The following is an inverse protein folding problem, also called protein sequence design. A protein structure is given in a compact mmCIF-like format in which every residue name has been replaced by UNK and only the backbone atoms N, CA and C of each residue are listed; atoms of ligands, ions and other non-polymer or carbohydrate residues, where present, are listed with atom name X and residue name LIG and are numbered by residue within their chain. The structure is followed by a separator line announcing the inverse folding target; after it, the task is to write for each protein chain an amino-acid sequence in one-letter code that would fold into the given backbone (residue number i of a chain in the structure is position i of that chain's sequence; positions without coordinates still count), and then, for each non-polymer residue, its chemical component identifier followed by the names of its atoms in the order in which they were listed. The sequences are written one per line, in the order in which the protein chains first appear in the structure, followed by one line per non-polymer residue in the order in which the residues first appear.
data_IF_459955961244
#
_entry.id   IF_459955961244
#
_cell.length_a   1.000
_cell.length_b   1.000
_cell.length_c   1.000
_cell.angle_alpha   90.00
_cell.angle_beta   90.00
_cell.angle_gamma   90.00
#
_symmetry.space_group_name_H-M   'P 1'
#
loop_
_entity.id
_entity.type
_entity.pdbx_description
1 polymer ?
#
# COMPACT_ATOMS: atom_id res chain seq x y z
N UNK A 1 6.91 -19.19 -29.57
CA UNK A 1 6.91 -17.53 -28.98
C UNK A 1 7.64 -17.13 -29.08
N UNK A 2 7.64 -16.06 -29.48
CA UNK A 2 8.37 -14.70 -29.80
C UNK A 2 9.80 -14.55 -28.89
N UNK A 3 10.54 -13.93 -29.21
CA UNK A 3 11.29 -13.46 -27.94
C UNK A 3 10.73 -12.35 -26.98
N UNK A 4 9.75 -11.56 -27.20
CA UNK A 4 9.09 -11.08 -26.45
C UNK A 4 8.47 -11.94 -25.71
N UNK A 5 7.61 -12.93 -25.88
CA UNK A 5 6.67 -13.50 -24.54
C UNK A 5 7.74 -14.50 -23.77
N UNK A 6 8.80 -14.86 -24.29
CA UNK A 6 9.72 -15.79 -23.63
C UNK A 6 10.14 -14.31 -22.45
N UNK A 7 10.49 -13.34 -22.56
CA UNK A 7 11.32 -12.55 -22.01
C UNK A 7 10.03 -11.97 -21.02
N UNK A 8 8.76 -12.12 -21.37
CA UNK A 8 7.72 -11.64 -20.04
C UNK A 8 7.50 -13.48 -19.26
N UNK A 9 7.84 -14.20 -19.93
CA UNK A 9 7.79 -15.67 -18.92
C UNK A 9 8.92 -15.36 -17.88
N UNK A 10 10.12 -15.07 -18.56
CA UNK A 10 11.40 -14.85 -17.81
C UNK A 10 11.31 -14.00 -16.40
N UNK A 11 10.21 -13.08 -17.01
CA UNK A 11 10.75 -12.01 -15.54
C UNK A 11 9.93 -12.11 -14.85
N UNK A 12 8.62 -13.17 -14.93
CA UNK A 12 7.87 -13.42 -13.41
C UNK A 12 8.76 -14.31 -12.51
N UNK A 13 10.11 -15.12 -13.18
CA UNK A 13 11.33 -15.95 -12.47
C UNK A 13 12.23 -14.38 -12.22
N UNK A 14 12.49 -13.90 -12.58
CA UNK A 14 13.75 -12.83 -12.35
C UNK A 14 13.70 -12.06 -10.59
N UNK A 15 14.27 -12.09 -10.13
CA UNK A 15 14.67 -11.20 -8.42
C UNK A 15 14.42 -9.85 -8.80
N UNK A 16 14.98 -9.52 -9.87
CA UNK A 16 14.91 -8.26 -9.96
C UNK A 16 14.39 -7.68 -11.59
N UNK A 17 13.61 -6.79 -11.06
CA UNK A 17 12.52 -6.44 -12.76
C UNK A 17 12.18 -5.13 -12.08
N UNK A 18 11.98 -4.30 -13.21
CA UNK A 18 11.45 -3.33 -13.49
C UNK A 18 9.75 -3.06 -13.52
N UNK A 19 8.96 -1.95 -12.43
CA UNK A 19 8.09 -1.98 -12.58
C UNK A 19 7.98 -0.40 -12.19
N UNK A 20 5.96 0.08 -12.89
CA UNK A 20 6.07 1.41 -12.41
C UNK A 20 5.54 1.45 -10.64
N UNK A 21 6.17 1.90 -10.26
CA UNK A 21 5.48 2.31 -8.88
C UNK A 21 5.64 4.35 -8.27
N UNK A 22 4.56 4.40 -7.69
CA UNK A 22 4.41 5.40 -7.18
C UNK A 22 5.78 6.05 -6.07
N UNK A 23 6.46 7.40 -6.60
CA UNK A 23 7.76 7.68 -5.83
C UNK A 23 7.68 8.92 -5.73
N UNK A 24 8.37 9.64 -4.36
CA UNK A 24 7.99 11.03 -4.02
C UNK A 24 9.21 11.95 -4.87
N UNK A 25 9.11 12.08 -6.39
CA UNK A 25 9.82 13.07 -7.00
C UNK A 25 10.19 14.60 -6.65
N UNK A 26 11.23 14.98 -6.53
CA UNK A 26 11.73 16.23 -5.92
C UNK A 26 12.19 16.81 -7.32
N UNK A 27 11.20 17.76 -8.21
CA UNK A 27 11.80 18.32 -9.29
C UNK A 27 12.95 19.79 -8.94
N UNK A 28 12.95 20.34 -7.63
CA UNK A 28 14.04 20.92 -7.33
C UNK A 28 15.54 20.68 -7.22
N UNK A 29 15.23 19.17 -6.76
CA UNK A 29 16.77 18.24 -6.51
C UNK A 29 16.77 17.52 -8.20
N UNK A 30 16.04 17.10 -8.64
CA UNK A 30 15.50 16.31 -9.83
C UNK A 30 15.86 14.66 -9.37
N UNK A 31 15.06 14.41 -8.38
CA UNK A 31 15.38 13.10 -8.41
C UNK A 31 14.19 12.45 -7.17
N UNK A 32 14.56 10.97 -6.98
CA UNK A 32 13.25 10.60 -6.02
C UNK A 32 13.85 10.88 -4.79
N UNK A 33 12.85 10.74 -3.66
CA UNK A 33 13.40 10.93 -2.55
C UNK A 33 12.49 9.70 -1.67
N UNK A 34 13.25 8.89 -0.51
CA UNK A 34 12.58 7.97 0.54
C UNK A 34 11.79 8.80 1.01
N UNK A 35 10.93 8.23 1.84
CA UNK A 35 9.84 8.56 2.90
C UNK A 35 10.68 9.28 3.62
N UNK A 36 11.83 9.36 4.12
CA UNK A 36 12.61 9.52 5.62
C UNK A 36 13.19 11.11 5.14
N UNK A 37 13.08 11.06 3.91
CA UNK A 37 13.67 12.41 3.18
C UNK A 37 12.29 13.80 3.28
N UNK A 38 11.59 13.14 3.10
CA UNK A 38 9.75 14.12 2.85
C UNK A 38 9.23 14.30 4.55
N UNK A 39 9.08 15.48 4.82
CA UNK A 39 8.44 16.66 5.19
C UNK A 39 8.01 17.29 5.12
N UNK A 40 6.43 17.71 5.47
CA UNK A 40 5.37 18.28 5.39
C UNK A 40 5.07 18.33 3.50
N UNK A 41 5.20 17.53 3.23
CA UNK A 41 5.30 17.52 1.63
C UNK A 41 6.67 18.27 0.87
N UNK A 42 7.96 18.38 1.44
CA UNK A 42 8.87 19.55 0.70
C UNK A 42 10.42 18.37 1.38
N UNK A 43 11.29 18.34 0.58
CA UNK A 43 12.35 17.75 0.83
C UNK A 43 13.52 18.22 2.01
N UNK A 44 13.86 17.55 2.49
CA UNK A 44 14.84 17.50 4.16
C UNK A 44 16.00 18.26 3.50
N UNK A 45 16.16 17.94 2.33
CA UNK A 45 17.48 19.50 2.05
C UNK A 45 16.87 20.32 0.61
N UNK A 46 16.92 21.24 1.14
CA UNK A 46 16.74 22.59 0.16
C UNK A 46 14.86 22.95 0.43
N UNK A 47 13.90 22.80 1.13
CA UNK A 47 12.78 22.47 1.17
C UNK A 47 11.97 22.63 0.17
N UNK A 48 12.69 21.96 -1.27
CA UNK A 48 11.43 22.46 -2.10
C UNK A 48 10.45 21.18 -2.00
N UNK A 49 9.45 21.66 -2.99
CA UNK A 49 8.02 20.62 -2.98
C UNK A 49 8.31 19.13 -3.48
N UNK A 50 7.78 18.12 -3.16
CA UNK A 50 7.82 17.16 -3.60
C UNK A 50 6.70 16.80 -4.03
N UNK A 51 6.36 15.58 -4.87
CA UNK A 51 5.00 14.90 -5.62
C UNK A 51 5.28 13.83 -5.89
N UNK A 52 3.53 12.99 -5.61
CA UNK A 52 3.80 11.54 -6.17
C UNK A 52 4.13 11.12 -7.35
N UNK A 53 4.71 10.65 -7.97
CA UNK A 53 4.43 10.71 -9.34
C UNK A 53 4.98 8.84 -9.65
N UNK A 54 4.36 8.32 -10.35
CA UNK A 54 4.33 7.25 -11.13
C UNK A 54 5.89 7.46 -12.00
N UNK A 55 6.35 6.26 -11.98
CA UNK A 55 8.03 6.36 -12.54
C UNK A 55 8.24 4.67 -12.88
N UNK A 56 9.18 4.44 -13.78
CA UNK A 56 9.30 2.78 -13.70
C UNK A 56 10.67 3.17 -12.59
N UNK A 57 10.95 1.84 -11.52
CA UNK A 57 11.97 1.74 -11.16
C UNK A 57 12.15 0.54 -10.68
N UNK A 58 13.18 0.17 -10.52
CA UNK A 58 13.73 -1.20 -9.83
C UNK A 58 13.14 -1.54 -8.40
N UNK A 59 12.46 -2.99 -8.88
CA UNK A 59 11.89 -3.46 -7.90
C UNK A 59 12.85 -5.25 -7.73
N UNK A 60 13.10 -5.51 -6.27
CA UNK A 60 13.04 -6.74 -6.13
C UNK A 60 12.06 -7.82 -5.70
N UNK A 61 12.03 -8.83 -6.30
CA UNK A 61 10.73 -9.82 -5.50
C UNK A 61 11.16 -10.73 -4.47
N UNK A 62 11.59 -10.13 -3.66
CA UNK A 62 12.15 -10.01 -2.21
C UNK A 62 10.45 -11.16 -1.37
N UNK A 63 9.36 -10.60 -1.40
CA UNK A 63 8.70 -11.86 -1.32
C UNK A 63 8.23 -13.31 -1.24
N UNK A 64 8.97 -13.56 -2.48
CA UNK A 64 9.26 -14.95 -3.24
C UNK A 64 9.94 -15.64 -2.52
N UNK A 65 11.08 -15.28 -1.56
CA UNK A 65 11.75 -16.02 -0.33
C UNK A 65 11.75 -16.06 0.62
N UNK A 66 10.07 -15.60 1.25
CA UNK A 66 9.85 -15.24 2.37
C UNK A 66 9.74 -16.53 3.31
N UNK A 67 8.95 -17.79 2.71
CA UNK A 67 8.38 -18.80 3.03
C UNK A 67 10.04 -19.59 3.18
N UNK A 68 10.86 -19.28 2.19
CA UNK A 68 12.58 -19.82 2.52
C UNK A 68 13.08 -19.25 3.83
N UNK A 69 12.99 -17.83 3.89
CA UNK A 69 13.67 -17.47 4.93
C UNK A 69 12.93 -17.75 6.64
N UNK A 70 12.07 -17.72 6.55
CA UNK A 70 11.12 -18.52 7.73
C UNK A 70 11.64 -19.84 8.14
N UNK A 71 11.53 -20.52 7.12
CA UNK A 71 12.03 -22.29 7.23
C UNK A 71 13.64 -22.16 7.80
N UNK A 72 14.58 -21.30 7.09
CA UNK A 72 15.89 -21.15 7.24
C UNK A 72 15.96 -20.70 8.80
N UNK A 73 14.96 -20.12 9.65
CA UNK A 73 15.68 -19.53 10.79
C UNK A 73 15.36 -20.94 11.73
N UNK A 74 15.25 -22.37 11.28
CA UNK A 74 14.95 -23.34 12.57
C UNK A 74 15.90 -23.96 12.70
N UNK A 75 17.07 -23.77 11.39
CA UNK A 75 18.58 -24.22 11.53
C UNK A 75 19.15 -23.52 11.92
N UNK A 76 19.15 -22.34 12.50
CA UNK A 76 20.10 -20.93 12.42
C UNK A 76 19.97 -21.04 14.25
N UNK A 77 21.43 -21.21 14.94
CA UNK A 77 21.79 -21.37 15.94
C UNK A 77 21.62 -19.92 16.68
N UNK A 78 20.53 -19.52 16.45
CA UNK A 78 20.40 -18.14 16.95
C UNK A 78 19.14 -17.64 18.49
N UNK A 79 19.88 -17.15 19.49
CA UNK A 79 18.81 -16.58 20.65
C UNK A 79 17.15 -16.27 19.95
N UNK A 80 16.45 -16.77 20.42
CA UNK A 80 14.97 -17.24 20.20
C UNK A 80 14.32 -16.01 20.07
N UNK A 81 14.85 -14.53 20.95
CA UNK A 81 14.02 -13.20 20.72
C UNK A 81 14.53 -12.46 19.40
N UNK A 82 15.88 -12.93 18.85
CA UNK A 82 16.09 -12.42 17.36
C UNK A 82 15.41 -13.33 16.45
N UNK A 83 15.42 -14.91 16.39
CA UNK A 83 14.31 -15.63 15.74
C UNK A 83 13.06 -14.70 15.35
N UNK A 84 12.45 -14.59 16.81
CA UNK A 84 10.75 -14.23 16.51
C UNK A 84 10.62 -12.52 16.08
N UNK A 85 11.74 -11.74 16.10
CA UNK A 85 12.07 -10.64 15.14
C UNK A 85 11.65 -10.66 14.08
N UNK A 86 13.10 -11.52 13.72
CA UNK A 86 13.19 -12.02 11.80
C UNK A 86 11.88 -12.46 11.46
N UNK A 87 10.69 -13.08 12.39
CA UNK A 87 9.52 -13.97 11.74
C UNK A 87 8.58 -12.63 11.65
N UNK A 88 8.58 -11.83 12.82
CA UNK A 88 7.47 -10.66 13.10
C UNK A 88 7.73 -9.43 11.90
N UNK A 89 9.31 -9.44 11.36
CA UNK A 89 9.63 -8.87 10.06
C UNK A 89 8.90 -8.81 8.82
N UNK A 90 9.00 -10.69 8.77
CA UNK A 90 8.30 -11.00 7.74
C UNK A 90 6.60 -11.13 7.65
N UNK A 91 6.44 -11.05 8.41
CA UNK A 91 5.11 -10.91 8.76
C UNK A 91 3.85 -12.07 7.89
N UNK A 92 4.03 -13.42 8.21
CA UNK A 92 3.10 -14.32 7.63
C UNK A 92 2.16 -14.41 8.40
N UNK A 93 1.25 -13.85 7.65
CA UNK A 93 0.02 -13.94 8.27
C UNK A 93 -1.31 -15.05 7.77
N UNK A 94 -2.19 -15.39 8.35
CA UNK A 94 -3.25 -16.43 7.85
C UNK A 94 -4.56 -15.77 8.27
N UNK A 95 -5.44 -15.72 7.22
CA UNK A 95 -6.95 -15.55 7.48
C UNK A 95 -7.50 -15.94 6.12
N UNK A 96 -8.76 -15.17 6.23
CA UNK A 96 -10.00 -15.47 4.81
C UNK A 96 -9.71 -13.80 3.89
N UNK A 97 -10.18 -14.41 2.69
CA UNK A 97 -10.82 -13.19 1.59
C UNK A 97 -12.10 -13.43 2.06
N UNK A 98 -12.84 -12.19 2.22
CA UNK A 98 -14.11 -11.64 1.90
C UNK A 98 -14.54 -11.01 1.00
N UNK A 99 -15.23 -11.10 0.07
CA UNK A 99 -16.15 -9.97 -1.08
C UNK A 99 -17.68 -9.80 -0.60
N UNK A 100 -17.39 -8.51 -0.58
CA UNK A 100 -18.67 -7.55 -0.39
C UNK A 100 -19.36 -6.90 -1.44
N UNK A 101 -20.73 -7.14 -2.04
CA UNK A 101 -21.58 -7.08 -2.86
C UNK A 101 -21.73 -5.91 -2.42
N UNK A 102 -22.02 -4.49 -3.15
CA UNK A 102 -22.17 -3.27 -3.14
C UNK A 102 -23.49 -3.13 -3.81
N UNK A 103 -24.67 -2.64 -2.82
CA UNK A 103 -25.44 -2.25 -3.21
C UNK A 103 -26.09 -1.67 -4.66
N UNK A 104 -26.88 -1.83 -5.47
CA UNK A 104 -27.19 -1.09 -6.64
C UNK A 104 -26.06 -0.85 -7.89
N UNK A 105 -25.16 -1.18 -7.58
CA UNK A 105 -23.09 -1.86 -8.17
C UNK A 105 -22.77 -2.75 -8.45
N UNK A 106 -22.51 -3.06 -9.56
CA UNK A 106 -21.85 -4.38 -10.34
C UNK A 106 -21.03 -4.57 -9.54
N UNK A 107 -20.27 -3.48 -8.64
CA UNK A 107 -18.76 -3.34 -8.61
C UNK A 107 -18.56 -4.59 -6.72
N UNK A 108 -17.20 -4.82 -7.08
CA UNK A 108 -17.26 -5.41 -5.53
C UNK A 108 -16.24 -5.12 -4.68
N UNK A 109 -16.29 -5.07 -3.60
CA UNK A 109 -15.05 -5.20 -2.41
C UNK A 109 -14.33 -6.40 -1.92
N UNK A 110 -13.20 -6.71 -2.15
CA UNK A 110 -12.65 -7.94 -1.66
C UNK A 110 -11.10 -7.50 -0.32
N UNK A 111 -11.66 -7.48 0.51
CA UNK A 111 -10.92 -7.98 1.78
C UNK A 111 -10.06 -8.73 2.45
N UNK A 112 -8.79 -8.96 2.89
CA UNK A 112 -8.28 -9.84 3.64
C UNK A 112 -8.57 -9.61 5.17
N UNK A 113 -8.70 -10.78 5.94
CA UNK A 113 -9.24 -10.27 7.19
C UNK A 113 -8.13 -11.71 7.83
N UNK A 114 -7.83 -11.59 8.70
CA UNK A 114 -6.86 -12.46 9.83
C UNK A 114 -7.94 -12.43 11.28
N UNK A 115 -9.32 -12.31 11.14
CA UNK A 115 -10.34 -12.45 11.98
C UNK A 115 -11.60 -12.97 10.93
N UNK A 116 -11.56 -13.20 10.50
CA UNK A 116 -12.88 -13.97 9.67
C UNK A 116 -14.34 -13.89 11.01
N UNK A 117 -13.96 -14.71 12.05
CA UNK A 117 -15.01 -14.28 13.28
C UNK A 117 -16.02 -13.00 13.32
N UNK A 118 -15.01 -11.78 13.44
CA UNK A 118 -15.54 -10.91 13.74
C UNK A 118 -15.89 -10.24 12.16
N UNK A 119 -16.37 -10.45 11.52
CA UNK A 119 -17.32 -9.90 10.29
C UNK A 119 -18.75 -9.70 10.49
N UNK A 120 -19.12 -10.13 11.54
CA UNK A 120 -20.60 -10.31 11.29
C UNK A 120 -21.23 -8.38 12.43
N UNK A 121 -20.05 -8.42 13.11
CA UNK A 121 -19.75 -7.03 13.41
C UNK A 121 -20.12 -5.60 12.92
N UNK A 122 -19.44 -5.86 11.29
CA UNK A 122 -19.28 -5.09 10.60
C UNK A 122 -20.32 -4.27 10.23
N UNK A 123 -20.04 -2.95 10.49
CA UNK A 123 -21.42 -2.37 10.40
C UNK A 123 -21.17 -0.51 9.43
N UNK A 124 -20.03 -0.51 8.79
CA UNK A 124 -19.33 0.38 7.63
C UNK A 124 -18.20 -0.45 7.20
N UNK A 125 -17.76 0.01 5.86
CA UNK A 125 -16.83 0.19 5.35
C UNK A 125 -15.87 1.19 4.99
N UNK A 126 -14.26 1.33 4.81
CA UNK A 126 -13.80 2.21 4.87
C UNK A 126 -12.76 1.78 3.81
N UNK A 127 -12.61 2.65 2.81
CA UNK A 127 -11.71 2.64 1.38
C UNK A 127 -10.31 3.77 2.05
N UNK A 128 -9.22 3.55 1.33
CA UNK A 128 -8.58 4.22 1.45
C UNK A 128 -8.58 5.42 0.37
N UNK A 129 -7.94 6.65 0.57
CA UNK A 129 -8.57 8.10 -0.65
C UNK A 129 -7.86 7.71 -1.82
N UNK A 130 -7.16 6.97 -1.91
CA UNK A 130 -6.21 6.46 -3.03
C UNK A 130 -6.76 5.26 -3.86
N UNK A 131 -8.09 4.98 -3.59
CA UNK A 131 -8.52 3.61 -3.96
C UNK A 131 -9.16 3.98 -5.11
N UNK A 132 -9.35 3.66 -6.67
CA UNK A 132 -9.79 3.95 -7.59
C UNK A 132 -11.47 3.84 -7.09
N UNK A 133 -12.41 3.04 -6.39
CA UNK A 133 -13.36 2.67 -6.11
C UNK A 133 -13.84 3.75 -5.04
N UNK A 134 -13.32 4.75 -5.05
CA UNK A 134 -14.01 5.72 -4.08
C UNK A 134 -14.78 6.76 -5.21
N UNK A 135 -14.16 7.24 -6.19
CA UNK A 135 -14.76 7.84 -7.16
C UNK A 135 -16.21 7.31 -8.05
N UNK A 136 -16.48 6.12 -8.07
CA UNK A 136 -17.65 5.15 -8.49
C UNK A 136 -18.68 5.03 -7.12
N UNK A 137 -18.07 5.06 -6.43
CA UNK A 137 -18.60 5.29 -4.93
C UNK A 137 -19.04 6.52 -4.35
N UNK A 138 -18.89 7.54 -4.61
CA UNK A 138 -18.80 9.10 -4.12
C UNK A 138 -20.35 9.10 -5.56
N UNK A 139 -21.33 9.93 -4.09
CA UNK A 139 -22.84 10.31 -5.02
C UNK A 139 -22.28 11.74 -5.20
N UNK A 140 -23.46 12.12 -5.81
CA UNK A 140 -22.85 13.60 -6.41
C UNK A 140 -23.28 14.45 -5.53
N UNK A 141 -23.84 14.53 -4.42
CA UNK A 141 -23.76 15.45 -2.83
C UNK A 141 -22.77 15.63 -1.99
N UNK A 142 -22.07 14.42 -2.27
CA UNK A 142 -20.57 14.30 -1.33
C UNK A 142 -19.20 14.69 -2.02
N UNK A 143 -19.59 14.85 -3.52
CA UNK A 143 -17.93 14.45 -4.20
C UNK A 143 -17.08 15.83 -3.68
N UNK A 144 -17.89 17.30 -3.67
CA UNK A 144 -16.87 18.13 -2.98
C UNK A 144 -16.05 17.92 -1.98
N UNK A 145 -16.60 17.39 -1.09
CA UNK A 145 -16.19 17.01 0.27
C UNK A 145 -15.33 15.45 -0.02
N UNK A 146 -15.33 14.39 -0.64
CA UNK A 146 -14.83 12.98 -0.86
C UNK A 146 -13.51 14.21 -1.27
N UNK A 147 -13.67 14.59 -2.37
CA UNK A 147 -12.39 15.55 -3.23
C UNK A 147 -11.42 16.29 -2.18
N UNK A 148 -11.74 17.11 -1.62
CA UNK A 148 -11.11 17.96 -0.92
C UNK A 148 -10.29 17.32 0.25
N UNK A 149 -11.25 16.10 0.55
CA UNK A 149 -10.51 15.06 1.96
C UNK A 149 -9.18 14.31 1.04
N UNK A 150 -9.75 13.86 -0.22
CA UNK A 150 -8.55 13.31 -1.08
C UNK A 150 -7.32 13.97 -1.04
N UNK A 151 -7.96 15.35 -1.95
CA UNK A 151 -6.71 16.70 -1.50
C UNK A 151 -5.57 16.98 -0.51
N UNK A 152 -6.34 16.49 0.41
CA UNK A 152 -5.80 17.02 2.00
C UNK A 152 -4.87 15.93 2.25
N UNK A 153 -5.46 14.59 1.96
CA UNK A 153 -4.56 13.59 2.69
C UNK A 153 -3.53 13.41 1.49
N UNK A 154 -3.29 13.56 0.63
CA UNK A 154 -2.40 13.34 -0.91
C UNK A 154 -1.32 14.19 -0.19
N UNK A 155 -1.20 15.03 0.48
CA UNK A 155 -0.42 15.74 0.81
C UNK A 155 0.36 15.32 2.43
N UNK A 156 -0.45 14.10 2.74
CA UNK A 156 0.27 13.77 4.07
C UNK A 156 0.95 12.41 3.73
N UNK A 157 2.48 12.26 4.29
CA UNK A 157 2.66 10.89 3.84
C UNK A 157 2.73 9.76 4.30
N UNK A 158 2.43 8.55 4.21
CA UNK A 158 2.31 7.41 4.84
C UNK A 158 2.66 7.19 6.39
N UNK A 159 3.63 7.18 6.79
CA UNK A 159 4.38 7.42 8.09
C UNK A 159 3.28 8.58 9.16
N UNK A 160 2.86 9.87 8.49
CA UNK A 160 2.48 10.71 9.09
C UNK A 160 0.46 10.30 9.44
N UNK A 161 0.34 9.19 8.68
CA UNK A 161 -1.06 8.70 8.93
C UNK A 161 -0.89 7.81 9.88
N UNK A 162 0.09 6.94 9.86
CA UNK A 162 0.34 6.19 10.46
C UNK A 162 0.53 6.57 12.09
N UNK A 163 0.97 7.70 12.35
CA UNK A 163 1.83 8.12 14.23
C UNK A 163 0.75 9.04 14.55
N UNK A 164 -0.25 9.56 13.56
CA UNK A 164 -1.31 10.40 13.84
C UNK A 164 -2.74 9.34 14.14
N UNK A 165 -2.73 8.35 15.25
CA UNK A 165 -3.51 7.38 15.73
C UNK A 165 -4.52 8.33 16.40
N UNK A 166 -4.19 9.29 17.00
CA UNK A 166 -5.71 9.53 17.71
C UNK A 166 -6.84 10.89 17.30
N UNK A 167 -6.06 11.64 15.48
CA UNK A 167 -6.94 11.71 15.09
C UNK A 167 -7.72 10.83 13.67
N UNK A 168 -8.72 10.50 14.29
CA UNK A 168 -9.80 9.80 13.29
C UNK A 168 -10.51 10.17 12.27
N UNK A 169 -10.02 10.60 10.58
CA UNK A 169 -10.61 11.63 9.82
C UNK A 169 -11.31 10.75 8.76
N UNK A 170 -12.02 11.15 8.12
CA UNK A 170 -12.51 10.52 7.06
C UNK A 170 -13.76 11.53 6.41
N UNK A 171 -14.18 10.96 5.29
CA UNK A 171 -15.49 11.94 4.22
C UNK A 171 -16.15 10.79 3.91
N UNK A 172 -17.83 10.60 3.80
CA UNK A 172 -18.83 10.07 3.72
C UNK A 172 -18.81 9.95 2.24
N UNK A 173 -19.21 8.76 1.74
CA UNK A 173 -19.33 8.78 0.40
C UNK A 173 -20.46 8.91 -0.13
N UNK A 174 -21.47 8.40 0.76
CA UNK A 174 -23.00 8.62 0.32
C UNK A 174 -23.54 7.26 -0.19
N UNK A 175 -22.13 5.85 -0.13
CA UNK A 175 -22.85 4.55 -0.56
C UNK A 175 -22.59 4.09 0.68
#
# INVERSE_FOLDING_TARGET
ASNLDQQDILLNYRLAFRAETTVNWCPGLGTVLANDEVKDGKSERGGFPVFQKKMMQWSMRITAYSERLLQGLNDLDWPQPLKDSQEYWIGKSQGAQVTFEVEDSAEKISVFTTRPDTIFGATFMVLAPENPLVKNFTIEGQKEEVENYIEQTSKKTERDRMSDVKNVSGAFTGA
#
